data_IF_775367552413
#
_entry.id   IF_775367552413
#
_cell.length_a   1.000
_cell.length_b   1.000
_cell.length_c   1.000
_cell.angle_alpha   90.00
_cell.angle_beta   90.00
_cell.angle_gamma   90.00
#
_symmetry.space_group_name_H-M   'P 1'
#
loop_
_entity.id
_entity.type
_entity.pdbx_description
1 polymer ?
#
# COMPACT_ATOMS: atom_id res chain seq x y z
N UNK A 1 -12.49 0.74 8.48
CA UNK A 1 -11.36 0.52 7.42
C UNK A 1 -11.42 -0.78 6.78
N UNK A 2 -12.49 -0.75 6.16
CA UNK A 2 -12.84 -2.18 5.55
C UNK A 2 -13.14 -2.84 4.14
N UNK A 3 -13.77 -1.19 3.57
CA UNK A 3 -14.25 -0.52 2.74
C UNK A 3 -12.98 -0.06 1.47
N UNK A 4 -12.24 0.65 1.71
CA UNK A 4 -10.69 0.90 1.23
C UNK A 4 -10.15 -0.62 0.38
N UNK A 5 -9.78 -1.80 1.69
CA UNK A 5 -9.53 -2.64 0.92
C UNK A 5 -9.85 -4.03 0.68
N UNK A 6 -11.66 -3.83 0.30
CA UNK A 6 -12.25 -4.30 -0.39
C UNK A 6 -11.81 -3.74 -2.30
N UNK A 7 -12.01 -2.33 -2.17
CA UNK A 7 -12.12 -1.27 -3.26
C UNK A 7 -10.59 -1.49 -3.68
N UNK A 8 -9.48 -1.81 -3.16
CA UNK A 8 -8.24 -1.97 -3.65
C UNK A 8 -7.99 -3.46 -4.34
N UNK A 9 -8.71 -4.92 -3.65
CA UNK A 9 -8.62 -6.08 -4.25
C UNK A 9 -9.73 -6.02 -5.25
N UNK A 10 -10.24 -5.70 -5.61
CA UNK A 10 -11.12 -5.82 -6.54
C UNK A 10 -10.60 -4.72 -7.69
N UNK A 11 -9.57 -3.80 -7.59
CA UNK A 11 -8.91 -2.88 -8.82
C UNK A 11 -7.32 -3.80 -8.75
N UNK A 12 -7.70 -5.13 -8.11
CA UNK A 12 -5.92 -5.92 -8.60
C UNK A 12 -5.13 -4.65 -7.94
N UNK A 13 -5.00 -4.30 -6.96
CA UNK A 13 -4.04 -3.22 -6.42
C UNK A 13 -3.11 -4.32 -5.22
N UNK A 14 -4.26 -4.64 -4.64
CA UNK A 14 -3.47 -5.58 -3.28
C UNK A 14 -3.84 -6.81 -3.53
N UNK A 15 -3.44 -8.00 -2.83
CA UNK A 15 -3.89 -9.11 -2.94
C UNK A 15 -3.61 -9.70 -1.21
N UNK A 16 -4.39 -10.55 -0.59
CA UNK A 16 -4.32 -11.57 0.34
C UNK A 16 -3.78 -12.33 0.47
N UNK A 17 -3.05 -12.98 1.54
CA UNK A 17 -2.90 -14.34 1.99
C UNK A 17 -3.06 -14.84 3.18
N UNK A 18 -3.89 -16.15 3.69
CA UNK A 18 -3.83 -16.51 5.03
C UNK A 18 -2.73 -16.79 5.69
N UNK A 19 -1.99 -16.05 6.88
CA UNK A 19 -0.94 -16.39 7.50
C UNK A 19 -0.97 -17.05 8.85
N UNK A 20 -1.18 -18.03 9.06
CA UNK A 20 -2.00 -18.99 10.57
C UNK A 20 -3.14 -18.02 10.77
N UNK A 21 -3.76 -17.22 11.93
CA UNK A 21 -4.61 -16.28 12.40
C UNK A 21 -5.12 -15.22 11.39
N UNK A 22 -3.91 -14.51 11.19
CA UNK A 22 -3.56 -13.19 10.10
C UNK A 22 -3.95 -12.95 9.03
N UNK A 23 -4.22 -12.34 8.32
CA UNK A 23 -4.49 -11.78 6.85
C UNK A 23 -3.50 -11.17 6.58
N UNK A 24 -2.39 -11.30 5.50
CA UNK A 24 -1.17 -10.44 5.60
C UNK A 24 -1.81 -9.98 3.98
N UNK A 25 -1.61 -8.22 3.90
CA UNK A 25 -2.02 -7.81 2.70
C UNK A 25 -0.87 -7.18 2.24
N UNK A 26 -0.38 -7.66 0.56
CA UNK A 26 0.40 -6.79 -0.18
C UNK A 26 0.46 -6.53 -1.60
N UNK A 27 1.41 -5.14 -1.61
CA UNK A 27 0.83 -4.89 -2.58
C UNK A 27 1.02 -5.37 -4.13
N UNK A 28 0.86 -5.21 -5.15
CA UNK A 28 1.16 -6.06 -6.41
C UNK A 28 1.96 -5.25 -7.33
N UNK A 29 3.12 -4.75 -7.06
CA UNK A 29 3.73 -3.56 -7.51
C UNK A 29 4.64 -3.71 -8.72
N UNK A 30 4.88 -5.09 -9.44
CA UNK A 30 4.82 -5.51 -10.55
C UNK A 30 3.62 -5.00 -11.43
N UNK A 31 2.79 -6.08 -11.10
CA UNK A 31 1.55 -5.90 -11.93
C UNK A 31 1.09 -4.04 -12.08
N UNK A 32 1.08 -3.56 -10.78
CA UNK A 32 0.67 -2.06 -11.13
C UNK A 32 1.67 -1.07 -11.87
N UNK A 33 3.06 -1.48 -11.67
CA UNK A 33 3.66 -1.13 -12.35
C UNK A 33 3.92 -1.59 -14.18
N UNK A 34 3.97 -2.51 -14.36
CA UNK A 34 3.64 -2.90 -15.85
C UNK A 34 2.25 -2.25 -16.59
N UNK A 35 1.02 -2.07 -15.49
CA UNK A 35 -0.37 -1.42 -15.82
C UNK A 35 -0.27 -0.08 -15.72
N UNK A 36 0.62 0.73 -15.20
CA UNK A 36 0.22 1.80 -14.67
C UNK A 36 2.48 2.72 -14.39
N UNK A 37 3.34 2.45 -15.75
CA UNK A 37 4.62 2.81 -15.05
C UNK A 37 4.65 3.99 -14.79
N UNK A 38 5.84 3.93 -13.53
CA UNK A 38 6.28 5.26 -12.49
C UNK A 38 5.23 6.04 -11.83
N UNK A 39 3.64 5.24 -12.06
CA UNK A 39 2.90 5.71 -10.79
C UNK A 39 3.33 5.69 -9.28
N UNK A 40 3.73 4.67 -8.91
CA UNK A 40 3.95 4.11 -7.79
C UNK A 40 5.24 5.41 -7.50
N UNK A 41 6.55 5.11 -8.39
CA UNK A 41 7.30 6.03 -7.86
C UNK A 41 7.07 7.77 -7.83
N UNK A 42 6.24 8.02 -8.54
CA UNK A 42 5.07 9.43 -8.56
C UNK A 42 4.55 9.47 -6.82
N UNK A 43 3.61 8.41 -6.42
CA UNK A 43 3.06 8.46 -5.86
C UNK A 43 4.28 8.65 -3.95
N UNK A 44 5.09 7.60 -4.53
CA UNK A 44 6.79 8.02 -3.27
C UNK A 44 7.04 8.84 -3.46
N UNK A 45 7.26 9.50 -4.43
CA UNK A 45 7.68 11.03 -4.50
C UNK A 45 7.15 11.82 -3.90
N UNK A 46 5.52 11.80 -4.47
CA UNK A 46 4.47 13.33 -3.39
C UNK A 46 4.68 12.84 -1.99
N UNK A 47 4.72 11.10 -1.38
CA UNK A 47 4.50 11.08 -0.23
C UNK A 47 5.39 11.25 0.53
N UNK A 48 6.98 11.49 0.15
CA UNK A 48 7.76 12.22 0.82
C UNK A 48 7.99 13.40 0.97
N UNK A 49 7.84 14.29 0.14
CA UNK A 49 6.94 15.84 0.21
C UNK A 49 5.77 16.32 1.25
N UNK A 50 5.13 15.33 1.52
CA UNK A 50 3.41 15.24 2.28
C UNK A 50 3.73 15.21 3.67
N UNK A 51 4.25 16.42 4.76
CA UNK A 51 4.60 16.00 5.77
C UNK A 51 3.23 15.34 6.78
N UNK A 52 2.08 15.19 6.68
CA UNK A 52 1.31 14.90 7.33
C UNK A 52 1.58 12.80 7.14
N UNK A 53 1.46 12.94 5.70
CA UNK A 53 2.04 11.33 5.11
C UNK A 53 3.21 10.82 6.18
N UNK A 54 4.20 11.59 6.46
CA UNK A 54 5.40 11.50 6.74
C UNK A 54 5.42 11.08 8.24
N UNK A 55 4.59 11.84 9.24
CA UNK A 55 4.03 11.67 10.50
C UNK A 55 3.60 10.57 10.78
N UNK A 56 2.39 10.22 10.01
CA UNK A 56 1.82 8.67 10.52
C UNK A 56 2.76 7.54 9.65
N UNK A 57 3.51 7.49 8.88
CA UNK A 57 4.22 6.17 8.87
C UNK A 57 5.30 6.29 9.10
N UNK A 58 5.77 7.26 10.15
CA UNK A 58 6.94 7.43 11.16
C UNK A 58 6.71 6.82 12.46
N UNK A 59 5.31 6.93 12.45
CA UNK A 59 4.45 6.29 13.81
C UNK A 59 4.52 4.91 13.74
N UNK A 60 4.30 4.48 12.50
CA UNK A 60 4.16 2.71 12.51
C UNK A 60 5.19 2.23 12.38
N UNK A 61 6.39 2.91 12.25
CA UNK A 61 8.19 2.29 12.78
C UNK A 61 7.92 1.65 13.81
N UNK A 62 7.38 2.84 14.89
CA UNK A 62 7.79 2.51 16.54
C UNK A 62 7.31 1.35 16.96
N UNK A 63 6.49 0.82 16.24
CA UNK A 63 5.59 -0.64 17.02
C UNK A 63 6.12 -1.96 16.14
N UNK A 64 7.31 -2.09 15.99
CA UNK A 64 7.72 -3.70 15.52
C UNK A 64 8.66 -4.06 16.96
#
# INVERSE_FOLDING_TARGET
MTHHWRVLRDAGVIWQRPYGRENLLSLRKEDLDDRFPGLIDSLLSAVRHDPLTREMVAMNEVTV
#
